data_IF_140461996320
#
_entry.id   IF_140461996320
#
_cell.length_a   1.000
_cell.length_b   1.000
_cell.length_c   1.000
_cell.angle_alpha   90.00
_cell.angle_beta   90.00
_cell.angle_gamma   90.00
#
_symmetry.space_group_name_H-M   'P 1'
#
loop_
_entity.id
_entity.type
_entity.pdbx_description
1 polymer ?
#
# COMPACT_ATOMS: atom_id res chain seq x y z
N UNK A 1 6.25 8.42 -16.71
CA UNK A 1 5.65 8.09 -15.22
C UNK A 1 4.21 8.25 -15.26
N UNK A 2 3.06 7.54 -15.61
CA UNK A 2 1.38 8.21 -15.19
C UNK A 2 1.68 8.58 -13.65
N UNK A 3 0.99 9.45 -13.02
CA UNK A 3 0.53 10.48 -11.76
C UNK A 3 -0.54 9.95 -11.49
N UNK A 4 -0.46 8.45 -10.58
CA UNK A 4 -1.36 8.19 -9.94
C UNK A 4 -1.27 8.34 -8.27
N UNK A 5 -0.69 9.04 -7.86
CA UNK A 5 -0.57 9.87 -6.29
C UNK A 5 -1.97 10.87 -5.72
N UNK A 6 -2.93 10.66 -7.03
CA UNK A 6 -4.03 11.69 -6.40
C UNK A 6 -5.48 10.48 -5.76
N UNK A 7 -5.60 9.04 -5.94
CA UNK A 7 -6.58 8.71 -6.19
C UNK A 7 -6.60 8.01 -4.52
N UNK A 8 -5.11 8.16 -3.73
CA UNK A 8 -5.05 8.01 -2.23
C UNK A 8 -4.77 8.87 -1.59
N UNK A 9 -4.81 10.33 -2.32
CA UNK A 9 -4.67 11.27 -1.38
C UNK A 9 -5.52 11.53 -0.32
N UNK A 10 -5.30 12.04 0.63
CA UNK A 10 -6.41 11.88 1.88
C UNK A 10 -7.61 13.19 1.71
N UNK A 11 -7.44 13.59 1.23
CA UNK A 11 -8.78 14.66 0.38
C UNK A 11 -9.71 13.93 -0.51
N UNK A 12 -9.08 12.91 -1.01
CA UNK A 12 -9.72 12.51 -2.43
C UNK A 12 -10.62 10.88 -1.34
N UNK A 13 -9.80 10.42 -0.47
CA UNK A 13 -10.29 9.52 0.40
C UNK A 13 -11.73 10.18 1.34
N UNK A 14 -11.36 10.95 2.37
CA UNK A 14 -12.17 11.58 2.93
C UNK A 14 -13.29 11.98 1.91
N UNK A 15 -13.32 12.57 0.64
CA UNK A 15 -14.55 13.34 -0.24
C UNK A 15 -15.40 11.80 -0.59
N UNK A 16 -14.46 10.52 -1.11
CA UNK A 16 -15.33 9.20 -1.16
C UNK A 16 -15.75 8.90 0.08
N UNK A 17 -15.59 8.63 1.12
CA UNK A 17 -16.20 8.31 2.14
C UNK A 17 -17.70 9.08 2.82
N UNK A 18 -17.23 10.78 2.42
CA UNK A 18 -18.35 11.00 2.33
C UNK A 18 -19.22 11.12 1.49
N UNK A 19 -19.36 10.63 0.36
CA UNK A 19 -20.03 10.37 -0.63
C UNK A 19 -20.38 8.99 -0.22
N UNK A 20 -19.97 8.06 0.31
CA UNK A 20 -20.17 6.71 0.46
C UNK A 20 -21.26 6.72 1.60
N UNK A 21 -21.20 7.67 2.67
CA UNK A 21 -21.70 7.56 3.16
C UNK A 21 -23.39 8.21 3.39
N UNK A 22 -22.95 9.25 2.51
CA UNK A 22 -24.50 9.89 2.27
C UNK A 22 -25.41 8.80 0.83
N UNK A 23 -24.45 8.26 0.65
CA UNK A 23 -24.82 6.87 -0.45
C UNK A 23 -25.60 5.98 0.32
N UNK A 24 -24.16 5.57 1.45
CA UNK A 24 -25.41 4.49 2.40
C UNK A 24 -26.19 4.80 3.14
N UNK A 25 -26.45 6.27 3.21
CA UNK A 25 -27.69 6.50 4.28
C UNK A 25 -29.08 6.76 3.76
N UNK A 26 -29.06 5.96 2.25
CA UNK A 26 -30.08 6.57 1.17
C UNK A 26 -29.69 5.07 -0.09
N UNK A 27 -29.48 5.56 -0.84
CA UNK A 27 -29.86 4.92 -2.10
C UNK A 27 -29.00 3.82 -2.20
N UNK A 28 -28.21 3.46 -1.52
CA UNK A 28 -27.61 2.30 -1.40
C UNK A 28 -28.10 1.34 -0.42
N UNK A 29 -29.28 1.80 0.58
CA UNK A 29 -29.98 1.40 1.45
C UNK A 29 -30.49 -0.63 0.93
N UNK A 30 -31.54 -0.33 -0.10
CA UNK A 30 -32.10 -1.67 -0.83
C UNK A 30 -31.05 -2.48 -1.00
N UNK A 31 -29.89 -2.44 -1.79
CA UNK A 31 -28.75 -3.06 -2.47
C UNK A 31 -27.66 -3.84 -0.75
N UNK A 32 -27.70 -2.75 0.02
CA UNK A 32 -27.13 -3.34 1.33
C UNK A 32 -28.05 -4.23 2.26
N UNK A 33 -29.36 -4.66 2.14
CA UNK A 33 -30.31 -4.79 2.52
C UNK A 33 -30.30 -6.27 1.34
N UNK A 34 -30.25 -6.53 0.14
CA UNK A 34 -30.14 -7.19 -0.97
C UNK A 34 -29.28 -8.30 -0.50
N UNK A 35 -28.08 -7.72 -0.76
CA UNK A 35 -26.70 -8.02 -0.25
C UNK A 35 -26.56 -8.52 1.01
N UNK A 36 -27.45 -8.75 2.09
CA UNK A 36 -27.21 -9.20 3.51
C UNK A 36 -26.79 -10.46 3.66
N UNK A 37 -25.38 -10.65 4.36
CA UNK A 37 -24.84 -11.73 4.48
C UNK A 37 -25.94 -13.03 4.98
N UNK A 38 -26.69 -13.01 5.52
CA UNK A 38 -27.42 -13.88 6.50
C UNK A 38 -27.93 -15.35 5.85
N UNK A 39 -27.59 -15.06 4.38
CA UNK A 39 -27.81 -16.20 3.68
C UNK A 39 -27.24 -17.51 4.05
N UNK A 40 -25.76 -16.84 4.22
CA UNK A 40 -24.52 -17.92 4.47
C UNK A 40 -25.21 -19.19 5.86
N UNK A 41 -25.85 -18.32 6.82
CA UNK A 41 -26.32 -19.08 7.91
C UNK A 41 -26.87 -20.83 7.79
N UNK A 42 -27.81 -20.29 6.66
CA UNK A 42 -28.71 -21.12 5.94
C UNK A 42 -27.88 -22.86 5.31
N UNK A 43 -26.75 -22.41 4.33
CA UNK A 43 -25.84 -23.22 3.39
C UNK A 43 -24.55 -24.04 4.28
N UNK A 44 -24.23 -22.98 5.61
CA UNK A 44 -23.26 -23.21 6.25
C UNK A 44 -22.97 -22.86 7.82
N UNK A 45 -23.91 -23.69 8.36
CA UNK A 45 -23.97 -22.84 10.23
C UNK A 45 -22.44 -23.61 10.86
N UNK A 46 -22.08 -24.48 10.68
CA UNK A 46 -21.35 -24.87 11.52
C UNK A 46 -20.13 -23.84 11.33
N UNK A 47 -20.01 -23.60 10.16
CA UNK A 47 -18.54 -22.47 10.03
C UNK A 47 -18.99 -21.43 11.00
N UNK A 48 -19.58 -20.71 11.02
CA UNK A 48 -19.74 -19.63 11.45
C UNK A 48 -18.98 -19.30 12.95
N UNK A 49 -18.68 -20.41 13.99
CA UNK A 49 -17.67 -20.45 15.05
C UNK A 49 -16.41 -20.29 14.63
N UNK A 50 -15.53 -21.25 13.50
CA UNK A 50 -14.67 -20.88 12.74
C UNK A 50 -14.42 -19.57 12.51
N UNK A 51 -15.63 -19.03 11.63
CA UNK A 51 -15.40 -18.11 11.21
C UNK A 51 -15.05 -16.68 11.77
N UNK A 52 -16.01 -16.58 12.64
CA UNK A 52 -15.78 -15.81 13.82
C UNK A 52 -14.28 -15.56 14.93
N UNK A 53 -14.02 -17.40 15.27
CA UNK A 53 -12.72 -17.23 16.19
C UNK A 53 -11.35 -17.09 15.43
N UNK A 54 -11.57 -17.32 14.32
CA UNK A 54 -10.22 -17.37 13.86
C UNK A 54 -9.94 -16.71 13.04
N UNK A 55 -10.83 -16.08 11.63
CA UNK A 55 -10.39 -15.62 10.19
C UNK A 55 -11.21 -13.35 10.87
N UNK A 56 -11.97 -13.99 11.42
CA UNK A 56 -12.34 -12.48 11.93
C UNK A 56 -11.65 -12.09 12.66
N UNK A 57 -10.99 -12.73 13.93
CA UNK A 57 -9.80 -12.28 14.80
C UNK A 57 -8.60 -12.18 14.15
N UNK A 58 -8.05 -12.29 13.30
CA UNK A 58 -6.91 -11.48 12.41
C UNK A 58 -7.11 -9.87 12.65
N UNK A 59 -7.83 -9.50 11.92
CA UNK A 59 -8.55 -8.49 11.67
C UNK A 59 -8.80 -7.42 13.16
N UNK A 60 -8.67 -8.43 14.27
CA UNK A 60 -9.55 -7.52 15.29
C UNK A 60 -8.25 -7.10 16.71
N UNK A 61 -8.63 -6.03 16.94
CA UNK A 61 -7.39 -5.41 17.78
C UNK A 61 -6.87 -6.08 18.66
N UNK A 62 -7.08 -6.92 19.44
CA UNK A 62 -6.70 -7.83 20.11
C UNK A 62 -4.83 -8.77 19.43
N UNK A 63 -5.26 -9.21 18.07
CA UNK A 63 -4.43 -9.58 16.87
C UNK A 63 -3.43 -8.31 16.31
N UNK A 64 -4.00 -7.86 15.64
CA UNK A 64 -3.01 -6.66 15.26
C UNK A 64 -2.51 -5.81 15.92
N UNK A 65 -3.09 -5.17 16.91
CA UNK A 65 -1.92 -4.23 17.62
C UNK A 65 -1.24 -4.73 18.32
N UNK A 66 -0.82 -6.16 18.85
CA UNK A 66 0.63 -6.62 19.18
C UNK A 66 1.43 -7.22 18.10
N UNK A 67 0.89 -7.21 16.64
CA UNK A 67 1.77 -7.34 16.08
C UNK A 67 2.24 -6.05 15.55
N UNK A 68 1.62 -5.07 15.77
CA UNK A 68 2.11 -3.46 14.93
C UNK A 68 3.48 -3.40 16.70
N UNK A 69 2.88 -3.42 17.23
CA UNK A 69 3.41 -3.07 18.52
C UNK A 69 4.95 -4.24 18.37
N UNK A 70 5.02 -5.03 18.12
CA UNK A 70 5.95 -6.19 18.02
C UNK A 70 6.79 -5.58 16.70
N UNK A 71 6.62 -5.19 15.83
CA UNK A 71 7.18 -4.98 14.20
C UNK A 71 7.54 -3.13 15.13
N UNK A 72 6.99 -2.65 15.45
CA UNK A 72 7.22 -1.47 16.08
C UNK A 72 8.33 -0.97 16.95
N UNK A 73 8.02 -2.20 18.26
CA UNK A 73 9.32 -2.51 19.16
C UNK A 73 10.71 -2.94 18.61
N UNK A 74 10.74 -3.81 17.63
CA UNK A 74 11.95 -4.75 17.10
C UNK A 74 12.44 -3.51 16.58
N UNK A 75 11.94 -2.56 15.54
CA UNK A 75 12.73 -1.74 15.29
C UNK A 75 13.09 -0.28 15.60
N UNK A 76 12.48 -0.40 16.96
CA UNK A 76 12.63 0.77 17.79
C UNK A 76 13.89 0.82 18.63
N UNK A 77 13.91 -0.84 18.98
CA UNK A 77 15.02 -1.20 19.62
C UNK A 77 16.26 -1.35 18.90
N UNK A 78 16.38 -1.49 17.46
CA UNK A 78 17.46 -2.67 16.47
C UNK A 78 17.84 -0.75 16.00
N UNK A 79 17.28 0.38 15.59
CA UNK A 79 17.80 1.84 15.51
C UNK A 79 17.45 2.62 16.50
N UNK A 80 17.42 2.01 17.96
CA UNK A 80 17.25 2.83 19.04
C UNK A 80 16.80 4.27 19.04
N UNK A 81 15.28 4.32 18.83
CA UNK A 81 14.87 5.06 18.26
C UNK A 81 12.94 4.91 18.67
N UNK A 82 12.44 6.09 19.09
CA UNK A 82 11.21 6.08 19.56
C UNK A 82 9.93 5.93 18.57
N UNK A 83 10.32 6.46 17.40
CA UNK A 83 9.61 7.06 16.04
C UNK A 83 7.96 5.74 15.56
N UNK A 84 8.80 4.54 15.63
CA UNK A 84 8.02 3.55 15.79
C UNK A 84 6.61 3.34 16.08
N UNK A 85 6.89 3.74 17.76
CA UNK A 85 5.96 3.23 19.15
C UNK A 85 5.25 4.67 18.82
N UNK A 86 5.61 5.73 18.58
CA UNK A 86 5.14 7.53 18.07
C UNK A 86 3.96 6.97 17.01
N UNK A 87 4.02 6.19 15.68
CA UNK A 87 3.34 5.42 14.70
C UNK A 87 2.00 4.54 15.61
N UNK A 88 2.54 3.67 16.06
CA UNK A 88 1.44 2.61 17.07
C UNK A 88 0.39 3.57 17.53
N UNK A 89 1.19 4.86 18.26
CA UNK A 89 0.27 5.24 19.26
C UNK A 89 -1.23 6.40 18.20
N UNK A 90 -0.29 6.70 17.05
CA UNK A 90 -0.94 7.59 16.55
C UNK A 90 -1.87 6.99 15.58
N UNK A 91 -1.78 5.38 15.26
CA UNK A 91 -2.30 4.70 15.17
C UNK A 91 -3.90 4.56 15.37
N UNK A 92 -3.85 4.20 17.23
CA UNK A 92 -4.67 3.71 18.11
C UNK A 92 -5.45 5.19 18.49
N UNK A 93 -4.62 6.58 18.14
CA UNK A 93 -5.54 7.79 18.58
C UNK A 93 -6.43 7.78 17.38
N UNK A 94 -6.08 7.44 16.21
CA UNK A 94 -6.31 7.49 14.58
C UNK A 94 -8.03 6.44 14.98
N UNK A 95 -7.55 5.24 15.30
CA UNK A 95 -8.67 4.54 15.08
C UNK A 95 -9.96 4.97 15.96
N UNK A 96 -9.36 5.04 17.30
CA UNK A 96 -10.65 5.83 18.27
C UNK A 96 -11.11 6.99 18.09
N UNK A 97 -10.51 7.86 18.03
CA UNK A 97 -10.97 9.15 17.75
C UNK A 97 -11.55 8.89 16.26
N UNK A 98 -10.58 8.84 15.20
CA UNK A 98 -11.44 8.54 14.09
C UNK A 98 -12.53 8.12 13.41
N UNK A 99 -12.54 6.08 13.47
CA UNK A 99 -13.11 5.79 13.21
C UNK A 99 -13.91 4.81 13.94
N UNK A 100 -13.76 5.03 15.34
CA UNK A 100 -14.56 4.88 15.96
C UNK A 100 -15.46 6.23 16.97
N UNK A 101 -14.89 7.49 17.10
CA UNK A 101 -15.58 8.55 16.67
C UNK A 101 -16.34 8.72 15.17
N UNK A 102 -16.81 8.27 14.33
CA UNK A 102 -17.27 7.86 13.36
C UNK A 102 -18.73 6.77 13.79
N UNK A 103 -18.41 5.93 14.12
CA UNK A 103 -18.75 4.87 14.72
C UNK A 103 -20.31 5.59 15.43
N UNK A 104 -19.57 5.70 16.58
CA UNK A 104 -20.50 7.23 17.60
C UNK A 104 -21.64 7.84 16.84
N UNK A 105 -21.30 8.55 16.63
CA UNK A 105 -21.82 9.73 15.61
C UNK A 105 -22.63 9.22 14.66
N UNK A 106 -22.69 8.53 14.17
CA UNK A 106 -23.46 7.97 12.54
C UNK A 106 -24.64 6.84 13.32
N UNK A 107 -24.39 5.74 14.53
CA UNK A 107 -25.05 4.86 15.12
C UNK A 107 -26.17 4.24 14.11
N UNK A 108 -24.83 3.27 12.80
CA UNK A 108 -26.17 2.49 12.03
C UNK A 108 -26.49 1.55 12.99
N UNK A 109 -27.41 0.87 12.77
CA UNK A 109 -27.16 -0.36 13.03
C UNK A 109 -27.22 -1.93 12.05
N UNK A 110 -26.84 -2.68 12.89
CA UNK A 110 -26.07 -4.07 12.08
C UNK A 110 -27.55 -5.04 11.24
N UNK A 111 -26.76 -5.51 10.31
CA UNK A 111 -27.52 -6.39 9.64
C UNK A 111 -28.59 -7.32 10.58
N UNK A 112 -28.20 -7.89 11.70
CA UNK A 112 -28.76 -8.35 13.46
C UNK A 112 -30.23 -8.11 13.54
N UNK A 113 -30.11 -6.49 14.04
CA UNK A 113 -30.70 -5.77 14.82
C UNK A 113 -31.78 -4.81 13.93
N UNK A 114 -30.90 -4.66 13.39
CA UNK A 114 -32.17 -3.03 11.80
C UNK A 114 -32.05 -3.57 10.83
N UNK A 115 -32.53 -2.35 10.01
CA UNK A 115 -32.62 -2.14 8.51
C UNK A 115 -31.37 -1.25 8.26
N UNK A 116 -30.59 -1.10 8.82
CA UNK A 116 -29.31 -0.53 8.84
C UNK A 116 -29.29 1.32 8.87
N UNK A 117 -30.74 1.70 8.87
CA UNK A 117 -30.94 3.40 9.16
C UNK A 117 -29.82 3.51 10.56
N UNK A 118 -29.46 4.63 10.16
CA UNK A 118 -28.52 5.66 10.63
C UNK A 118 -29.03 6.58 11.66
N UNK A 119 -28.15 7.11 12.76
CA UNK A 119 -28.71 7.92 13.65
C UNK A 119 -29.84 6.97 14.62
N UNK A 120 -30.77 5.84 14.10
CA UNK A 120 -31.46 5.77 14.94
C UNK A 120 -30.72 3.98 15.95
N UNK A 121 -29.52 3.84 15.26
CA UNK A 121 -29.20 2.57 16.24
C UNK A 121 -28.46 3.17 17.71
N UNK A 122 -26.94 3.14 17.84
CA UNK A 122 -26.35 3.43 19.29
C UNK A 122 -25.85 2.56 20.06
N UNK A 123 -24.59 2.62 20.93
CA UNK A 123 -24.30 1.81 21.79
C UNK A 123 -25.18 1.67 23.31
N UNK A 124 -26.00 3.32 23.08
CA UNK A 124 -26.99 2.32 24.71
C UNK A 124 -28.73 1.57 24.17
N UNK A 125 -28.54 1.71 23.22
CA UNK A 125 -30.28 0.88 22.29
C UNK A 125 -29.84 -0.42 21.49
N UNK A 126 -28.92 -0.25 21.39
CA UNK A 126 -28.65 -1.69 20.69
C UNK A 126 -26.83 -2.42 20.90
N UNK A 127 -26.47 -2.26 21.54
CA UNK A 127 -24.69 -2.30 22.37
C UNK A 127 -24.04 -1.97 21.04
N UNK A 128 -22.95 -3.05 20.56
CA UNK A 128 -21.85 -2.86 19.46
C UNK A 128 -22.35 -3.56 18.07
N UNK A 129 -23.83 -4.04 18.09
CA UNK A 129 -24.76 -3.53 16.77
C UNK A 129 -25.26 -2.68 16.41
N UNK A 130 -25.29 -1.62 17.62
CA UNK A 130 -25.69 -0.46 16.76
C UNK A 130 -24.90 0.62 16.27
N UNK A 131 -23.48 -0.01 16.25
CA UNK A 131 -22.74 1.15 15.43
C UNK A 131 -21.67 0.23 14.83
N UNK A 132 -22.64 0.05 13.38
CA UNK A 132 -21.88 -1.11 12.58
C UNK A 132 -20.85 -0.02 11.21
N UNK A 133 -21.55 0.48 11.69
CA UNK A 133 -20.74 1.77 10.44
C UNK A 133 -19.77 3.12 10.91
N UNK A 134 -18.50 3.24 10.06
CA UNK A 134 -18.07 2.07 8.98
C UNK A 134 -17.03 0.49 10.01
N UNK A 135 -17.05 -0.46 9.14
CA UNK A 135 -16.40 -1.51 9.81
C UNK A 135 -15.31 -1.20 10.44
N UNK A 136 -14.97 -1.64 11.75
CA UNK A 136 -13.87 -1.79 12.28
C UNK A 136 -12.84 -2.40 11.86
N UNK A 137 -13.37 -4.07 11.78
CA UNK A 137 -12.05 -4.90 11.60
C UNK A 137 -12.05 -4.82 10.06
N UNK A 138 -12.54 -4.25 9.39
CA UNK A 138 -12.06 -3.64 7.92
C UNK A 138 -11.23 -2.77 7.63
N UNK A 139 -10.84 -1.45 8.90
CA UNK A 139 -10.56 -0.15 9.03
C UNK A 139 -9.08 -0.72 9.64
N UNK A 140 -8.87 -1.73 10.77
CA UNK A 140 -7.93 -2.08 11.09
C UNK A 140 -7.63 -2.69 10.10
N UNK A 141 -7.99 -3.44 9.52
CA UNK A 141 -6.68 -4.63 8.33
C UNK A 141 -6.24 -3.77 7.67
N UNK A 142 -6.58 -2.64 7.36
CA UNK A 142 -5.49 -1.54 6.68
C UNK A 142 -5.00 -0.63 7.25
N UNK A 143 -5.14 0.13 8.45
CA UNK A 143 -4.88 1.04 9.05
C UNK A 143 -3.46 0.27 9.62
N UNK A 144 -3.76 -0.92 10.68
CA UNK A 144 -2.44 -1.61 11.42
C UNK A 144 -1.75 -2.09 10.92
N UNK A 145 -2.23 -3.08 9.77
CA UNK A 145 -1.09 -3.95 9.19
C UNK A 145 -0.49 -3.02 7.64
N UNK A 146 -1.06 -1.85 7.60
CA UNK A 146 -0.51 -0.82 6.72
C UNK A 146 0.71 -0.15 7.43
N UNK A 147 0.75 0.74 8.92
CA UNK A 147 1.44 0.98 9.47
C UNK A 147 2.25 0.04 9.11
N UNK A 148 2.08 -1.09 9.81
CA UNK A 148 3.05 -2.30 10.16
C UNK A 148 4.36 -2.53 8.69
N UNK A 149 3.37 -2.35 7.85
CA UNK A 149 4.41 -2.48 6.34
C UNK A 149 4.75 -0.66 5.89
N UNK A 150 4.34 0.42 6.33
CA UNK A 150 4.80 1.24 6.33
C UNK A 150 6.48 1.18 6.80
N UNK A 151 6.20 1.35 8.45
CA UNK A 151 7.43 1.36 9.71
C UNK A 151 8.29 0.05 8.42
N UNK A 152 8.10 -0.86 8.00
CA UNK A 152 8.79 -1.40 7.65
C UNK A 152 10.10 -1.36 6.44
N UNK A 153 8.57 -0.51 5.41
CA UNK A 153 9.21 0.12 4.20
C UNK A 153 9.84 1.09 4.54
N UNK A 154 9.95 2.11 5.65
CA UNK A 154 10.44 2.83 5.65
C UNK A 154 11.86 2.74 6.41
N UNK A 155 12.11 1.63 7.21
CA UNK A 155 13.16 1.36 7.76
C UNK A 155 13.96 0.24 6.94
N UNK A 156 13.28 -0.32 6.17
CA UNK A 156 14.80 -1.40 5.61
C UNK A 156 15.11 -0.77 3.87
N UNK A 157 15.06 0.24 3.51
CA UNK A 157 14.87 0.99 2.20
C UNK A 157 14.96 -0.26 1.14
N UNK A 158 13.60 -0.96 1.23
CA UNK A 158 13.69 -2.61 0.56
C UNK A 158 13.12 -2.13 -1.25
N UNK A 159 13.66 -3.14 -1.98
CA UNK A 159 13.59 -2.89 -3.13
C UNK A 159 11.72 -3.57 -3.72
N UNK A 160 11.71 -2.90 -5.06
CA UNK A 160 10.12 -2.72 -5.53
C UNK A 160 9.57 -4.51 -5.41
N UNK A 161 10.15 -5.53 -5.14
CA UNK A 161 9.54 -6.74 -4.76
C UNK A 161 9.24 -6.94 -3.50
N UNK A 162 9.65 -6.60 -2.39
CA UNK A 162 9.12 -6.19 -0.86
C UNK A 162 8.07 -5.93 -0.75
N UNK A 163 8.04 -4.18 -1.06
CA UNK A 163 6.63 -3.55 -1.43
C UNK A 163 5.84 -4.29 -2.40
N UNK A 164 5.82 -4.84 -3.48
CA UNK A 164 4.94 -5.50 -3.91
C UNK A 164 4.43 -6.75 -2.90
N UNK A 165 5.07 -6.90 -1.93
CA UNK A 165 4.48 -8.24 -1.21
C UNK A 165 3.77 -7.85 -0.01
N UNK A 166 4.49 -6.63 0.63
CA UNK A 166 3.46 -6.16 1.77
C UNK A 166 2.14 -5.78 1.39
N UNK A 167 2.39 -5.35 0.00
CA UNK A 167 0.80 -4.51 -0.23
C UNK A 167 0.11 -4.96 -0.63
N UNK A 168 0.43 -6.43 -1.47
CA UNK A 168 -0.62 -7.42 -1.42
C UNK A 168 -0.54 -8.09 -0.59
N UNK A 169 -0.02 -8.53 0.75
CA UNK A 169 -0.25 -8.84 2.17
C UNK A 169 -1.38 -8.22 2.81
N UNK A 170 -1.68 -7.01 2.85
CA UNK A 170 -2.42 -5.67 3.65
C UNK A 170 -3.83 -6.34 2.58
N UNK A 171 -3.63 -5.82 1.09
CA UNK A 171 -4.79 -6.42 0.43
C UNK A 171 -5.61 -7.86 0.83
N UNK A 172 -4.81 -8.81 1.18
CA UNK A 172 -5.27 -10.05 1.44
C UNK A 172 -6.04 -9.93 2.95
N UNK A 173 -5.34 -9.44 3.73
CA UNK A 173 -5.79 -9.10 5.00
C UNK A 173 -7.30 -8.32 5.06
N UNK A 174 -6.96 -7.55 4.16
CA UNK A 174 -8.38 -6.39 3.98
C UNK A 174 -9.37 -7.40 3.39
N UNK A 175 -9.39 -8.06 2.01
CA UNK A 175 -10.01 -9.01 1.23
C UNK A 175 -10.34 -10.12 2.75
N UNK A 176 -9.69 -10.68 3.69
CA UNK A 176 -9.87 -11.57 4.51
C UNK A 176 -11.56 -10.81 5.23
N UNK A 177 -10.96 -9.81 6.32
CA UNK A 177 -11.73 -8.97 6.87
C UNK A 177 -12.84 -8.64 6.33
N UNK A 178 -13.31 -8.43 5.00
CA UNK A 178 -14.08 -8.28 4.55
C UNK A 178 -15.26 -9.46 4.21
N UNK A 179 -14.15 -10.29 3.42
CA UNK A 179 -15.33 -11.54 3.22
C UNK A 179 -15.91 -12.15 4.64
N UNK A 180 -15.49 -11.66 5.41
CA UNK A 180 -15.65 -12.69 6.56
C UNK A 180 -16.92 -12.12 7.26
N UNK A 181 -16.48 -10.01 7.58
CA UNK A 181 -17.32 -9.94 8.48
C UNK A 181 -18.94 -9.89 7.65
N UNK A 182 -18.61 -9.71 6.06
CA UNK A 182 -19.67 -9.93 5.37
C UNK A 182 -20.73 -10.87 5.16
N UNK A 183 -19.86 -12.65 5.44
CA UNK A 183 -20.60 -13.58 5.65
C UNK A 183 -21.03 -13.91 6.90
N UNK A 184 -20.01 -13.35 7.79
CA UNK A 184 -21.34 -13.37 8.95
C UNK A 184 -22.30 -12.12 9.47
N UNK A 185 -22.36 -11.32 9.08
CA UNK A 185 -23.48 -10.30 8.87
C UNK A 185 -23.49 -9.45 9.84
N UNK A 186 -22.13 -9.19 10.12
CA UNK A 186 -22.01 -8.13 11.13
C UNK A 186 -21.96 -6.77 10.10
N UNK A 187 -21.86 -6.23 9.22
CA UNK A 187 -22.07 -5.84 8.38
C UNK A 187 -22.19 -5.39 7.21
N UNK A 188 -22.84 -4.44 6.55
CA UNK A 188 -23.60 -3.98 5.21
C UNK A 188 -22.68 -3.71 4.70
N UNK A 189 -22.42 -4.24 3.31
CA UNK A 189 -21.70 -4.44 1.93
C UNK A 189 -21.43 -2.50 2.06
N UNK A 190 -22.09 -1.63 2.24
CA UNK A 190 -21.19 -0.59 2.40
C UNK A 190 -20.26 -0.07 3.76
N UNK A 191 -20.50 -0.61 5.28
CA UNK A 191 -20.06 -0.01 5.87
C UNK A 191 -18.57 -0.81 5.43
N UNK A 192 -18.13 -2.00 5.20
CA UNK A 192 -16.94 -2.63 4.84
C UNK A 192 -16.20 -1.97 4.10
N UNK A 193 -16.91 -1.36 2.73
CA UNK A 193 -16.72 -0.03 1.87
C UNK A 193 -15.96 0.89 2.64
N UNK A 194 -16.27 1.59 3.55
CA UNK A 194 -16.18 2.75 4.51
C UNK A 194 -14.90 2.19 5.46
N UNK A 195 -15.16 1.15 5.91
CA UNK A 195 -13.76 0.65 6.62
C UNK A 195 -12.48 1.20 6.00
N UNK A 196 -12.77 0.36 4.54
CA UNK A 196 -11.41 0.64 3.69
C UNK A 196 -10.72 1.72 3.59
N UNK A 197 -12.34 2.59 3.60
CA UNK A 197 -12.15 4.11 3.10
C UNK A 197 -11.51 4.83 4.43
N UNK A 198 -11.87 4.78 5.53
CA UNK A 198 -11.90 5.89 6.83
C UNK A 198 -10.30 5.00 7.21
N UNK A 199 -10.13 3.81 7.22
CA UNK A 199 -8.96 2.91 7.64
C UNK A 199 -7.66 3.47 6.69
N UNK A 200 -7.60 3.80 5.40
CA UNK A 200 -6.84 4.49 4.83
C UNK A 200 -6.79 5.80 4.61
N UNK A 201 -7.86 6.50 4.73
CA UNK A 201 -7.80 8.00 5.13
C UNK A 201 -7.27 7.96 6.45
N UNK A 202 -7.02 7.14 7.42
CA UNK A 202 -6.26 7.73 8.68
C UNK A 202 -4.62 6.89 8.46
N UNK A 203 -4.59 6.30 7.98
CA UNK A 203 -3.25 5.16 7.37
C UNK A 203 -2.73 6.92 6.67
N UNK A 204 -3.05 7.30 5.92
CA UNK A 204 -2.58 8.10 5.00
C UNK A 204 -2.32 9.57 5.31
N UNK A 205 -3.04 9.39 6.63
CA UNK A 205 -2.78 11.02 7.72
C UNK A 205 -1.25 11.19 8.05
N UNK A 206 -1.73 9.30 8.67
CA UNK A 206 -0.37 9.56 9.72
C UNK A 206 1.20 9.32 8.84
N UNK A 207 0.77 8.74 7.51
CA UNK A 207 1.84 8.62 6.59
C UNK A 207 2.51 10.29 6.29
N UNK A 208 1.51 11.19 6.44
CA UNK A 208 1.80 12.35 5.38
C UNK A 208 2.27 13.29 6.57
N UNK A 209 1.45 12.95 7.93
CA UNK A 209 2.45 14.00 8.98
C UNK A 209 3.49 12.97 8.99
N UNK A 210 4.31 11.58 9.44
CA UNK A 210 5.14 11.66 9.70
C UNK A 210 5.97 11.98 8.48
N UNK A 211 6.42 11.97 7.61
CA UNK A 211 6.77 12.61 6.44
C UNK A 211 6.61 13.96 6.22
N UNK A 212 6.28 15.16 6.69
CA UNK A 212 6.12 15.84 7.04
C UNK A 212 7.22 16.55 8.18
N UNK A 213 6.95 15.77 9.03
CA UNK A 213 7.62 16.11 10.40
C UNK A 213 9.29 15.52 9.71
N UNK A 214 9.45 14.51 9.26
CA UNK A 214 10.40 14.11 8.74
C UNK A 214 11.73 14.98 7.99
N UNK A 215 10.76 15.39 7.23
CA UNK A 215 11.15 16.94 6.41
C UNK A 215 11.29 18.32 6.92
N UNK A 216 10.51 18.72 7.85
CA UNK A 216 10.49 19.94 9.10
C UNK A 216 11.29 19.88 10.47
N UNK A 217 11.52 18.79 10.81
CA UNK A 217 12.02 18.66 12.20
C UNK A 217 10.30 18.56 12.86
N UNK A 218 10.18 18.25 14.30
CA UNK A 218 9.33 18.34 14.86
C UNK A 218 9.31 19.68 15.43
N UNK A 219 7.64 20.67 15.93
CA UNK A 219 7.76 22.12 16.75
C UNK A 219 8.14 22.46 17.84
N UNK A 220 9.08 21.06 18.34
CA UNK A 220 8.98 21.38 20.18
C UNK A 220 10.69 21.01 19.69
N UNK A 221 11.53 21.38 18.70
CA UNK A 221 13.18 20.47 19.05
C UNK A 221 13.37 18.79 19.40
N UNK A 222 12.28 18.12 19.19
CA UNK A 222 12.25 16.73 19.45
C UNK A 222 13.02 16.27 17.81
N UNK A 223 14.24 15.43 18.22
CA UNK A 223 14.37 14.65 16.28
C UNK A 223 14.21 12.85 17.34
N UNK A 224 13.67 12.27 16.63
CA UNK A 224 13.86 11.00 16.77
C UNK A 224 14.89 10.87 15.45
N UNK A 225 15.97 10.22 15.55
CA UNK A 225 17.03 10.07 14.49
C UNK A 225 16.97 9.10 13.63
N UNK A 226 16.12 9.97 12.55
CA UNK A 226 15.46 8.57 11.10
C UNK A 226 16.91 8.19 10.45
N UNK A 227 16.97 6.99 9.67
CA UNK A 227 17.58 6.30 8.87
C UNK A 227 17.54 7.44 7.45
N UNK A 228 18.87 8.27 7.64
CA UNK A 228 18.96 8.99 6.49
C UNK A 228 18.84 8.01 5.48
N UNK A 229 17.79 8.12 4.59
CA UNK A 229 17.77 7.52 3.53
C UNK A 229 18.77 8.25 2.39
N UNK A 230 19.74 7.58 2.34
CA UNK A 230 20.71 7.82 1.26
C UNK A 230 19.67 8.13 -0.15
N UNK A 231 19.36 9.28 -0.05
CA UNK A 231 19.11 10.35 -1.39
C UNK A 231 20.48 9.97 -1.60
N UNK A 232 21.08 8.65 -2.49
CA UNK A 232 21.86 8.58 -3.70
C UNK A 232 20.88 9.98 -4.96
N UNK A 233 20.91 10.61 -4.46
CA UNK A 233 21.39 11.73 -5.83
C UNK A 233 21.88 11.28 -6.36
N UNK A 234 21.57 11.27 -7.60
CA UNK A 234 22.75 10.27 -8.60
C UNK A 234 23.92 11.61 -8.58
N UNK A 235 25.08 11.31 -7.68
CA UNK A 235 26.30 12.18 -8.37
C UNK A 235 26.04 12.81 -9.65
N UNK A 236 25.83 14.27 -9.20
CA UNK A 236 25.56 15.15 -10.40
C UNK A 236 27.13 14.57 -11.35
N UNK A 237 26.91 13.63 -12.77
CA UNK A 237 27.60 13.19 -13.26
C UNK A 237 29.25 14.25 -13.24
N UNK A 238 29.90 13.43 -12.50
CA UNK A 238 31.25 14.46 -12.63
C UNK A 238 32.10 14.72 -14.33
N UNK A 239 31.85 15.81 -14.13
CA UNK A 239 32.46 16.55 -15.58
C UNK A 239 33.28 15.57 -16.66
N UNK A 240 32.81 14.54 -17.13
CA UNK A 240 33.83 13.61 -17.88
C UNK A 240 33.94 14.30 -19.33
N UNK A 241 34.71 15.49 -19.29
CA UNK A 241 35.13 16.14 -20.22
C UNK A 241 34.44 15.89 -21.11
N UNK A 242 33.27 16.20 -21.84
CA UNK A 242 32.27 16.84 -22.96
C UNK A 242 33.49 16.46 -24.25
N UNK A 243 33.38 16.00 -25.11
CA UNK A 243 34.10 15.92 -26.33
C UNK A 243 33.75 17.39 -27.05
N UNK A 244 34.89 18.52 -27.08
CA UNK A 244 34.47 19.47 -27.75
C UNK A 244 34.03 19.13 -28.93
N UNK A 245 33.08 20.16 -29.56
CA UNK A 245 32.52 19.39 -31.12
C UNK A 245 33.79 19.74 -31.96
N UNK A 246 34.49 19.08 -32.81
CA UNK A 246 35.18 19.80 -33.47
C UNK A 246 34.77 20.14 -34.58
N UNK A 247 34.99 21.49 -35.02
CA UNK A 247 34.35 22.54 -36.06
C UNK A 247 34.73 21.45 -37.51
N UNK A 248 33.41 21.18 -37.97
CA UNK A 248 33.03 20.46 -39.10
C UNK A 248 32.81 21.68 -40.27
N UNK A 249 34.08 22.26 -40.98
CA UNK A 249 34.02 23.03 -42.42
C UNK A 249 32.89 23.27 -43.19
N UNK A 250 32.15 24.31 -42.47
CA UNK A 250 30.42 24.23 -43.26
C UNK A 250 30.50 24.85 -44.85
N UNK A 251 31.42 23.95 -45.28
CA UNK A 251 31.82 23.80 -46.76
C UNK A 251 30.92 22.36 -47.71
N UNK A 252 29.92 21.61 -46.91
CA UNK A 252 28.99 20.90 -47.59
C UNK A 252 28.10 20.58 -47.52
N UNK A 253 27.59 21.81 -47.94
CA UNK A 253 25.80 22.12 -47.52
C UNK A 253 25.80 23.02 -49.17
N UNK A 254 25.91 22.50 -50.47
CA UNK A 254 25.64 21.97 -51.32
C UNK A 254 25.35 21.40 -52.20
N UNK A 255 24.16 20.89 -52.56
CA UNK A 255 23.47 20.43 -53.71
C UNK A 255 23.02 19.20 -53.80
N UNK A 256 22.61 18.21 -53.25
CA UNK A 256 22.20 17.02 -53.70
C UNK A 256 20.29 17.11 -53.51
N UNK A 257 19.62 17.11 -54.43
CA UNK A 257 18.09 16.97 -54.77
C UNK A 257 17.40 15.75 -53.33
N UNK A 258 16.45 15.74 -53.08
CA UNK A 258 15.47 14.96 -52.38
C UNK A 258 15.98 13.22 -52.45
N UNK A 259 16.13 12.87 -53.61
CA UNK A 259 15.93 11.93 -54.47
C UNK A 259 17.24 11.72 -55.49
N UNK A 260 18.19 12.38 -55.29
CA UNK A 260 19.85 11.61 -55.48
C UNK A 260 20.15 11.12 -54.73
N UNK A 261 19.75 9.60 -54.03
CA UNK A 261 21.08 8.79 -53.43
C UNK A 261 21.57 7.84 -54.03
N UNK A 262 22.61 8.06 -54.40
CA UNK A 262 23.30 6.57 -54.39
C UNK A 262 22.72 5.28 -54.19
N UNK A 263 22.08 4.52 -55.00
CA UNK A 263 21.96 2.92 -54.89
C UNK A 263 23.57 1.98 -53.87
N UNK A 264 23.10 1.88 -52.65
CA UNK A 264 24.18 1.58 -51.48
C UNK A 264 24.60 -0.08 -52.50
N UNK A 265 26.18 0.12 -53.14
CA UNK A 265 26.80 -0.93 -53.57
C UNK A 265 26.64 -2.08 -52.20
N UNK A 266 26.26 -2.92 -52.84
CA UNK A 266 26.00 -4.36 -51.66
C UNK A 266 27.56 -4.86 -52.20
N UNK A 267 28.43 -4.47 -51.65
CA UNK A 267 29.51 -5.06 -51.59
C UNK A 267 30.45 -5.23 -50.57
N UNK A 268 30.14 -4.95 -49.24
CA UNK A 268 30.82 -5.09 -48.14
C UNK A 268 30.01 -5.24 -47.05
N UNK A 269 28.85 -5.83 -47.10
CA UNK A 269 28.15 -6.37 -45.68
C UNK A 269 28.56 -7.78 -45.16
N UNK A 270 29.51 -7.36 -44.69
CA UNK A 270 30.11 -8.85 -43.71
C UNK A 270 28.87 -9.43 -42.59
N UNK A 271 28.53 -9.89 -42.69
CA UNK A 271 26.97 -10.84 -41.97
C UNK A 271 27.14 -10.29 -40.55
N UNK A 272 27.14 -9.86 -39.34
CA UNK A 272 27.24 -9.83 -38.16
C UNK A 272 26.44 -11.13 -37.75
N UNK A 273 27.71 -12.19 -37.89
CA UNK A 273 27.35 -13.73 -36.57
C UNK A 273 27.16 -13.47 -35.58
N UNK A 274 26.07 -13.31 -35.20
CA UNK A 274 24.90 -13.65 -34.10
C UNK A 274 25.43 -15.07 -33.57
N UNK A 275 26.24 -15.07 -33.07
CA UNK A 275 26.79 -16.59 -32.05
C UNK A 275 25.33 -16.86 -31.00
N UNK A 276 24.32 -16.55 -31.69
CA UNK A 276 23.14 -17.87 -30.42
C UNK A 276 23.52 -19.01 -30.23
N UNK A 277 24.26 -19.00 -28.74
CA UNK A 277 24.73 -20.32 -28.41
C UNK A 277 23.55 -21.69 -28.32
N UNK A 278 22.84 -22.16 -29.23
CA UNK A 278 22.16 -23.39 -29.01
C UNK A 278 22.88 -24.92 -28.36
N UNK A 279 22.47 -24.77 -26.97
CA UNK A 279 22.81 -25.78 -26.42
C UNK A 279 22.94 -27.64 -27.18
N UNK A 280 23.87 -28.15 -27.66
CA UNK A 280 23.50 -29.03 -27.86
C UNK A 280 23.68 -30.41 -26.61
N UNK A 281 22.60 -30.87 -26.50
CA UNK A 281 22.83 -32.14 -25.82
C UNK A 281 24.10 -33.08 -26.14
N UNK A 282 24.77 -33.24 -25.38
CA UNK A 282 26.37 -33.81 -24.46
C UNK A 282 27.36 -33.23 -24.98
N UNK A 283 27.20 -32.23 -25.04
CA UNK A 283 29.02 -31.79 -25.08
C UNK A 283 29.19 -31.26 -23.00
N UNK A 284 30.52 -31.18 -23.18
CA UNK A 284 30.96 -30.65 -21.69
C UNK A 284 30.97 -29.31 -21.46
N UNK A 285 30.36 -28.20 -20.68
CA UNK A 285 30.22 -27.08 -20.78
C UNK A 285 31.88 -26.08 -20.49
N UNK A 286 32.06 -25.13 -21.48
CA UNK A 286 33.27 -24.51 -20.83
C UNK A 286 33.36 -24.00 -19.66
N UNK A 287 34.63 -24.06 -19.34
CA UNK A 287 35.28 -23.63 -17.84
C UNK A 287 35.25 -22.44 -17.80
N UNK A 288 34.20 -22.15 -16.42
CA UNK A 288 34.19 -20.85 -16.22
C UNK A 288 36.01 -20.22 -15.66
N UNK A 289 36.62 -19.01 -16.45
CA UNK A 289 37.63 -18.74 -16.43
C UNK A 289 37.79 -17.60 -14.49
N UNK A 290 38.71 -18.54 -14.23
CA UNK A 290 39.57 -18.01 -12.49
C UNK A 290 39.37 -17.02 -12.34
N UNK A 291 38.44 -16.34 -10.79
CA UNK A 291 38.54 -15.46 -10.54
C UNK A 291 40.25 -15.09 -9.71
N UNK A 292 40.70 -14.24 -10.10
CA UNK A 292 42.58 -13.89 -9.39
C UNK A 292 41.85 -12.93 -8.70
N UNK A 293 42.09 -13.44 -7.61
CA UNK A 293 42.25 -12.74 -5.76
C UNK A 293 43.86 -12.39 -5.71
N UNK A 294 43.32 -10.61 -5.85
CA UNK A 294 44.11 -9.80 -5.67
C UNK A 294 44.34 -9.59 -3.85
N UNK A 295 45.23 -9.89 -3.53
CA UNK A 295 46.14 -9.35 -1.96
C UNK A 295 46.53 -8.69 -1.83
N UNK A 296 46.54 -7.80 -0.92
CA UNK A 296 46.71 -6.51 -0.48
C UNK A 296 48.32 -6.14 0.38
N UNK A 297 49.25 -5.35 -0.24
CA UNK A 297 50.49 -5.06 0.07
C UNK A 297 49.93 -4.41 1.78
#
# INVERSE_FOLDING_TARGET
MARLPRLTSAPVLAGALVVLTMLAAGPLRPYDQMFQGYWAKRYTPDWWLFLDTVPNAIAGQAVCLPILAAVAIFIAWRHRTWHPLAVVVAAEIGFYAGIGGLKVLLGRTAPAVGEGSFLEGGLFSYGWYGMAYPSGHTAEAVLIYGAAAYLLLYYTGPDTRLRRRLTWLVALIALNAIVVAFYLGYHWPSDLVAGLLAGGLVLRCIVNVDRAIARRGLPFGWSYRLPQRSSAEPEPARDTHRPQPLPVPAAIWLRTHPFDLPKPAVTNLQPLAADWSTLVPGQPAPASPERKVLTPR
#
